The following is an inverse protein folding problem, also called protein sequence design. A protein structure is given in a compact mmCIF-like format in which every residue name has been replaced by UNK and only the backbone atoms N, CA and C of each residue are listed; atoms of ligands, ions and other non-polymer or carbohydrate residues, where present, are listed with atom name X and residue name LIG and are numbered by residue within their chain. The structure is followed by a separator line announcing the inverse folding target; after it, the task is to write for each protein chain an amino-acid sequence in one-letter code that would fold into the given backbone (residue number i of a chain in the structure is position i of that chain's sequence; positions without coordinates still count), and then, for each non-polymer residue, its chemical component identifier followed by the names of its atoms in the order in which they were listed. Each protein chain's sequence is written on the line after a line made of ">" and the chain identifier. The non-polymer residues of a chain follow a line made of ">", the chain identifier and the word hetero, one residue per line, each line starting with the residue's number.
data_IF_651796164360
#
_entry.id   IF_651796164360
#
_cell.length_a   1.000
_cell.length_b   1.000
_cell.length_c   1.000
_cell.angle_alpha   90.00
_cell.angle_beta   90.00
_cell.angle_gamma   90.00
#
_symmetry.space_group_name_H-M   'P 1'
#
loop_
_entity.id
_entity.type
_entity.pdbx_description
1 polymer ?
#
# COMPACT_ATOMS: atom_id res chain seq x y z
N UNK A 1 -21.61 -21.57 -63.04
CA UNK A 1 -21.52 -20.40 -62.56
C UNK A 1 -22.12 -19.77 -60.89
N UNK A 2 -23.82 -20.03 -61.12
CA UNK A 2 -24.45 -19.77 -59.84
C UNK A 2 -23.99 -20.60 -58.65
N UNK A 3 -23.33 -21.80 -58.67
CA UNK A 3 -23.05 -22.48 -57.46
C UNK A 3 -22.13 -22.33 -56.60
N UNK A 4 -21.27 -21.59 -57.13
CA UNK A 4 -19.76 -21.24 -57.17
C UNK A 4 -20.42 -19.82 -56.12
N UNK A 5 -21.28 -18.76 -56.34
CA UNK A 5 -21.68 -17.59 -55.49
C UNK A 5 -21.87 -17.96 -54.19
N UNK A 6 -22.87 -19.34 -54.01
CA UNK A 6 -23.31 -19.83 -52.88
C UNK A 6 -22.85 -19.67 -51.55
N UNK A 7 -21.50 -20.95 -52.16
CA UNK A 7 -20.38 -21.30 -51.35
C UNK A 7 -19.63 -20.24 -50.56
N UNK A 8 -19.20 -19.17 -51.55
CA UNK A 8 -18.73 -17.95 -51.32
C UNK A 8 -19.16 -17.17 -50.02
N UNK A 9 -20.89 -16.95 -50.04
CA UNK A 9 -21.06 -15.86 -49.48
C UNK A 9 -21.90 -16.51 -47.99
N UNK A 10 -21.93 -17.49 -47.97
CA UNK A 10 -22.24 -18.35 -46.52
C UNK A 10 -20.92 -18.91 -45.79
N UNK A 11 -19.81 -18.71 -46.55
CA UNK A 11 -18.46 -18.87 -46.00
C UNK A 11 -18.01 -17.13 -45.39
N UNK A 12 -18.61 -16.31 -45.76
CA UNK A 12 -18.63 -14.73 -45.90
C UNK A 12 -19.10 -14.89 -44.40
N UNK A 13 -20.61 -14.91 -44.76
CA UNK A 13 -21.27 -14.83 -43.07
C UNK A 13 -20.95 -15.53 -41.82
N UNK A 14 -20.30 -16.60 -42.20
CA UNK A 14 -19.96 -17.35 -41.13
C UNK A 14 -18.68 -16.66 -40.16
N UNK A 15 -17.72 -16.32 -41.43
CA UNK A 15 -16.74 -15.57 -40.51
C UNK A 15 -16.75 -14.27 -40.03
N UNK A 16 -17.95 -13.72 -40.53
CA UNK A 16 -18.45 -12.13 -39.92
C UNK A 16 -19.18 -12.48 -38.94
N UNK A 17 -19.97 -13.50 -38.40
CA UNK A 17 -20.82 -13.72 -37.82
C UNK A 17 -19.37 -14.04 -36.45
N UNK A 18 -18.83 -15.29 -36.84
CA UNK A 18 -17.52 -15.26 -35.39
C UNK A 18 -16.59 -14.23 -35.23
N UNK A 19 -16.20 -13.65 -36.06
CA UNK A 19 -15.60 -12.41 -35.81
C UNK A 19 -16.54 -11.44 -34.98
N UNK A 20 -17.98 -10.75 -35.31
CA UNK A 20 -19.21 -10.73 -34.35
C UNK A 20 -18.89 -11.10 -33.40
N UNK A 21 -18.70 -12.69 -33.01
CA UNK A 21 -19.07 -13.12 -31.98
C UNK A 21 -17.63 -13.16 -30.63
N UNK A 22 -16.78 -13.49 -31.66
CA UNK A 22 -15.27 -12.84 -30.82
C UNK A 22 -15.24 -11.52 -30.18
N UNK A 23 -16.07 -10.46 -31.27
CA UNK A 23 -15.61 -8.84 -30.63
C UNK A 23 -17.11 -8.83 -29.41
N UNK A 24 -17.89 -9.75 -29.71
CA UNK A 24 -18.87 -9.60 -28.22
C UNK A 24 -17.98 -10.87 -27.20
N UNK A 25 -17.96 -11.23 -27.52
CA UNK A 25 -17.27 -11.94 -26.36
C UNK A 25 -15.42 -11.33 -25.69
N UNK A 26 -15.25 -10.62 -26.02
CA UNK A 26 -14.08 -9.86 -26.48
C UNK A 26 -14.28 -8.87 -24.79
N UNK A 27 -16.13 -8.44 -24.78
CA UNK A 27 -16.31 -7.70 -23.96
C UNK A 27 -16.51 -8.28 -22.69
N UNK A 28 -15.99 -9.43 -22.41
CA UNK A 28 -17.00 -10.16 -20.75
C UNK A 28 -15.48 -10.80 -20.56
N UNK A 29 -14.60 -10.30 -20.37
CA UNK A 29 -13.48 -10.31 -19.12
C UNK A 29 -13.64 -9.86 -18.16
N UNK A 30 -13.70 -10.23 -16.99
CA UNK A 30 -13.43 -9.56 -15.84
C UNK A 30 -12.24 -8.90 -15.48
N UNK A 31 -11.13 -7.73 -15.36
CA UNK A 31 -10.24 -7.65 -15.28
C UNK A 31 -9.67 -7.76 -13.84
N UNK A 32 -9.20 -8.13 -13.07
CA UNK A 32 -8.66 -8.66 -11.80
C UNK A 32 -8.15 -7.22 -11.66
N UNK A 33 -7.54 -6.93 -10.18
CA UNK A 33 -7.38 -5.82 -9.55
C UNK A 33 -6.50 -6.16 -8.41
N UNK A 34 -4.90 -6.22 -8.91
CA UNK A 34 -3.94 -6.39 -7.33
C UNK A 34 -4.23 -5.31 -6.69
N UNK A 35 -4.47 -5.57 -5.44
CA UNK A 35 -4.41 -4.98 -4.31
C UNK A 35 -3.31 -5.13 -2.97
N UNK A 36 -2.43 -5.59 -3.83
CA UNK A 36 -1.00 -5.31 -2.98
C UNK A 36 -0.94 -5.67 -1.80
N UNK A 37 -0.69 -6.52 -1.15
CA UNK A 37 -0.57 -6.99 0.53
C UNK A 37 -2.18 -6.72 1.21
N UNK A 38 -3.01 -7.24 0.22
CA UNK A 38 -4.46 -7.01 1.26
C UNK A 38 -4.30 -8.92 1.44
N UNK A 39 -5.43 -9.12 2.41
CA UNK A 39 -5.67 -10.37 3.32
C UNK A 39 -6.52 -10.67 2.85
N UNK A 40 -7.15 -11.74 2.45
CA UNK A 40 -8.48 -12.63 2.15
C UNK A 40 -9.45 -11.61 1.30
N UNK A 41 -8.86 -10.50 0.19
CA UNK A 41 -9.58 -9.91 -0.47
C UNK A 41 -9.40 -10.03 -1.58
N UNK A 42 -10.50 -10.13 -3.25
CA UNK A 42 -10.07 -10.21 -4.47
C UNK A 42 -10.69 -9.30 -4.79
N UNK A 43 -10.13 -8.51 -5.89
CA UNK A 43 -11.16 -7.33 -6.69
C UNK A 43 -11.02 -7.76 -8.29
N UNK A 44 -12.35 -7.52 -8.60
CA UNK A 44 -12.45 -6.93 -10.00
C UNK A 44 -12.64 -6.14 -10.91
N UNK A 45 -12.67 -5.94 -12.03
CA UNK A 45 -13.43 -4.67 -12.47
C UNK A 45 -14.53 -5.57 -13.92
N UNK A 46 -15.73 -5.77 -14.24
CA UNK A 46 -16.31 -5.70 -15.38
C UNK A 46 -17.19 -4.52 -15.38
N UNK A 47 -16.66 -4.09 -16.94
CA UNK A 47 -17.49 -3.08 -17.42
C UNK A 47 -16.78 -2.27 -16.40
N UNK A 48 -17.87 -1.41 -15.54
CA UNK A 48 -18.24 -0.11 -14.62
C UNK A 48 -18.07 -0.29 -13.13
N UNK A 49 -18.07 -1.91 -12.86
CA UNK A 49 -18.82 -2.70 -12.17
C UNK A 49 -17.71 -3.10 -10.95
N UNK A 50 -17.38 -2.86 -10.03
CA UNK A 50 -16.24 -3.41 -8.87
C UNK A 50 -16.94 -4.45 -8.33
N UNK A 51 -16.16 -5.41 -8.73
CA UNK A 51 -16.69 -6.80 -7.38
C UNK A 51 -15.64 -7.32 -6.68
N UNK A 52 -15.89 -7.24 -5.44
CA UNK A 52 -14.87 -7.59 -4.32
C UNK A 52 -15.81 -8.71 -3.15
N UNK A 53 -14.39 -9.74 -3.43
CA UNK A 53 -14.62 -11.19 -2.86
C UNK A 53 -13.81 -10.99 -1.53
N UNK A 54 -14.32 -11.83 -0.62
CA UNK A 54 -13.74 -12.31 0.33
C UNK A 54 -14.22 -13.86 1.15
N UNK A 55 -13.27 -14.88 1.76
CA UNK A 55 -13.49 -15.96 2.26
C UNK A 55 -13.79 -15.50 4.04
N UNK A 56 -15.30 -15.73 4.12
CA UNK A 56 -15.81 -15.10 5.57
C UNK A 56 -15.12 -16.58 6.88
N UNK A 57 -15.13 -17.67 6.31
CA UNK A 57 -14.39 -18.07 7.16
C UNK A 57 -12.69 -18.48 6.82
N UNK A 58 -11.87 -17.40 6.76
CA UNK A 58 -10.57 -17.16 7.20
C UNK A 58 -10.16 -16.68 8.26
N UNK A 59 -9.11 -16.49 8.57
CA UNK A 59 -8.46 -15.91 9.73
C UNK A 59 -7.33 -15.38 9.71
N UNK A 60 -6.64 -14.33 9.85
CA UNK A 60 -5.51 -13.33 9.91
C UNK A 60 -5.16 -13.29 11.02
N UNK A 61 -5.05 -13.64 12.26
CA UNK A 61 -5.42 -13.09 14.02
C UNK A 61 -5.40 -12.12 13.96
N UNK A 62 -5.13 -11.54 15.36
CA UNK A 62 -5.62 -10.74 15.97
C UNK A 62 -5.55 -9.14 15.43
N UNK A 63 -6.56 -8.67 15.42
CA UNK A 63 -5.97 -6.95 14.77
C UNK A 63 -5.09 -6.53 15.91
N UNK A 64 -4.25 -4.96 15.71
CA UNK A 64 -3.14 -4.29 15.99
C UNK A 64 -3.59 -4.15 17.27
N UNK A 65 -4.83 -3.41 17.41
CA UNK A 65 -5.33 -3.80 19.14
C UNK A 65 -5.12 -4.90 19.64
N UNK A 66 -5.49 -5.86 19.55
CA UNK A 66 -6.20 -7.30 19.96
C UNK A 66 -7.72 -7.14 20.03
N UNK A 67 -7.79 -6.03 19.89
CA UNK A 67 -9.31 -6.41 20.44
C UNK A 67 -10.43 -6.97 19.60
N UNK A 68 -10.14 -7.57 17.88
CA UNK A 68 -10.75 -8.05 17.42
C UNK A 68 -10.17 -9.15 16.27
N UNK A 69 -10.74 -10.03 15.46
CA UNK A 69 -9.75 -11.12 14.51
C UNK A 69 -10.01 -10.70 12.86
N UNK A 70 -8.97 -10.69 12.89
CA UNK A 70 -9.44 -9.95 11.47
C UNK A 70 -9.55 -11.01 9.95
N UNK A 71 -10.79 -10.74 9.16
CA UNK A 71 -11.59 -11.81 8.32
C UNK A 71 -10.73 -11.48 7.01
N UNK A 72 -10.60 -10.62 6.90
CA UNK A 72 -10.05 -9.83 5.56
C UNK A 72 -9.90 -8.68 5.61
N UNK A 73 -8.69 -7.76 4.76
CA UNK A 73 -8.20 -6.55 4.94
C UNK A 73 -7.79 -6.15 3.51
N UNK A 74 -8.00 -4.42 2.85
CA UNK A 74 -6.79 -4.30 1.87
C UNK A 74 -5.80 -4.13 2.23
N UNK A 75 -5.35 -3.93 3.76
CA UNK A 75 -4.44 -3.33 4.41
C UNK A 75 -4.39 -2.01 3.86
N UNK A 76 -5.68 -0.97 4.25
CA UNK A 76 -5.02 0.70 4.31
C UNK A 76 -6.09 0.93 2.66
N UNK A 77 -5.86 2.08 2.19
CA UNK A 77 -6.45 2.30 0.97
C UNK A 77 -5.42 2.10 0.16
N UNK A 78 -6.17 1.26 -1.01
CA UNK A 78 -5.38 0.63 -2.29
C UNK A 78 -5.93 1.27 -3.55
N UNK A 79 -5.04 1.78 -4.56
CA UNK A 79 -5.64 1.90 -5.51
C UNK A 79 -6.33 1.11 -6.12
N UNK A 80 -7.16 1.33 -7.04
CA UNK A 80 -7.58 0.58 -7.76
C UNK A 80 -7.31 0.74 -9.48
N UNK A 81 -5.95 0.20 -9.71
CA UNK A 81 -5.57 0.30 -11.15
C UNK A 81 -5.08 1.92 -11.23
N UNK A 82 -5.04 2.68 -12.23
CA UNK A 82 -5.33 4.08 -12.43
C UNK A 82 -6.15 5.29 -12.82
N UNK A 83 -7.51 4.33 -12.37
CA UNK A 83 -8.60 4.75 -11.90
C UNK A 83 -8.76 6.57 -11.21
N UNK A 84 -7.89 6.89 -10.40
CA UNK A 84 -7.73 7.91 -9.09
C UNK A 84 -8.47 7.47 -8.19
N UNK A 85 -9.38 6.39 -8.03
CA UNK A 85 -10.20 5.62 -7.29
C UNK A 85 -9.64 4.96 -5.82
N UNK A 86 -9.65 4.79 -4.77
CA UNK A 86 -8.89 4.02 -3.92
C UNK A 86 -10.20 3.25 -2.89
N UNK A 87 -9.44 2.46 -2.45
CA UNK A 87 -10.60 1.25 -1.98
C UNK A 87 -9.55 1.05 -0.60
N UNK A 88 -10.41 1.20 0.60
CA UNK A 88 -10.37 0.56 1.58
C UNK A 88 -11.29 0.07 2.19
N UNK A 89 -11.11 -1.54 2.60
CA UNK A 89 -11.90 -2.74 3.11
C UNK A 89 -11.31 -3.35 4.02
N UNK A 90 -11.97 -3.45 5.79
CA UNK A 90 -11.81 -4.37 6.71
C UNK A 90 -13.09 -4.81 6.53
N UNK A 91 -12.58 -6.21 7.06
CA UNK A 91 -13.28 -7.88 7.59
C UNK A 91 -13.08 -8.17 9.05
N UNK A 92 -13.89 -8.29 9.91
CA UNK A 92 -13.58 -8.45 11.07
C UNK A 92 -14.50 -9.19 12.13
N UNK A 93 -14.06 -9.58 13.38
CA UNK A 93 -15.26 -9.94 14.14
C UNK A 93 -14.92 -9.98 15.51
N UNK A 94 -15.21 -9.86 16.22
CA UNK A 94 -14.73 -9.89 18.14
C UNK A 94 -14.00 -11.22 18.85
N UNK A 95 -14.53 -12.10 18.43
CA UNK A 95 -13.62 -13.41 18.84
C UNK A 95 -14.61 -14.51 17.68
N UNK A 96 -13.53 -15.73 17.47
CA UNK A 96 -13.75 -16.58 16.35
C UNK A 96 -14.94 -17.17 17.43
N UNK A 97 -15.38 -17.43 18.08
CA UNK A 97 -16.77 -18.11 18.92
C UNK A 97 -17.81 -17.01 18.27
N UNK A 98 -17.89 -15.81 18.44
CA UNK A 98 -19.11 -15.01 17.93
C UNK A 98 -19.20 -15.06 16.33
N UNK A 99 -18.44 -16.02 15.68
CA UNK A 99 -18.35 -16.19 14.23
C UNK A 99 -19.18 -17.05 14.25
N UNK A 100 -20.61 -16.89 13.62
CA UNK A 100 -21.80 -17.95 12.69
C UNK A 100 -21.75 -17.86 11.32
N UNK A 101 -20.91 -19.14 10.56
CA UNK A 101 -21.67 -19.07 9.38
C UNK A 101 -22.39 -20.48 8.95
N UNK A 102 -23.03 -20.52 9.84
CA UNK A 102 -24.37 -21.58 9.39
C UNK A 102 -24.81 -21.11 8.41
N UNK A 103 -26.21 -21.90 7.73
CA UNK A 103 -26.84 -21.67 7.18
C UNK A 103 -27.84 -20.58 7.26
N UNK A 104 -28.60 -20.52 8.18
CA UNK A 104 -29.11 -19.92 8.71
C UNK A 104 -29.00 -18.54 9.31
N UNK A 105 -27.70 -18.35 9.70
CA UNK A 105 -27.05 -16.91 9.78
C UNK A 105 -26.96 -16.10 8.60
N UNK A 106 -26.65 -16.77 7.54
CA UNK A 106 -25.83 -16.53 6.56
C UNK A 106 -27.34 -16.53 4.89
N UNK A 107 -28.54 -16.93 5.51
CA UNK A 107 -29.49 -16.76 4.94
C UNK A 107 -30.30 -15.84 4.00
N UNK A 108 -30.12 -14.27 4.51
CA UNK A 108 -30.43 -13.20 4.43
C UNK A 108 -29.44 -12.49 3.63
N UNK A 109 -28.07 -12.89 3.55
CA UNK A 109 -27.97 -12.79 2.14
C UNK A 109 -27.58 -13.70 0.75
N UNK A 110 -28.17 -14.52 1.40
CA UNK A 110 -27.60 -15.93 0.12
C UNK A 110 -28.95 -15.96 -0.47
N UNK A 111 -28.90 -14.98 -1.00
CA UNK A 111 -29.85 -14.27 -2.59
C UNK A 111 -29.06 -13.68 -3.74
N UNK A 112 -30.17 -14.56 -5.13
CA UNK A 112 -29.42 -14.12 -6.43
C UNK A 112 -29.24 -12.47 -6.20
N UNK A 113 -30.28 -11.82 -6.07
CA UNK A 113 -30.07 -10.42 -5.78
C UNK A 113 -29.36 -9.64 -4.88
N UNK A 114 -28.53 -8.08 -4.84
CA UNK A 114 -27.36 -7.73 -3.89
C UNK A 114 -28.58 -7.27 -3.20
N UNK A 115 -28.20 -6.89 -2.10
CA UNK A 115 -28.59 -6.15 -1.03
C UNK A 115 -28.11 -5.00 -0.71
N UNK A 116 -28.52 -3.98 -1.00
CA UNK A 116 -27.89 -2.20 -0.90
C UNK A 116 -27.06 -2.23 0.66
N UNK A 117 -26.58 -1.80 0.44
CA UNK A 117 -25.76 -1.59 1.88
C UNK A 117 -24.81 0.33 2.35
N UNK A 118 -25.28 0.99 3.02
CA UNK A 118 -24.67 1.98 3.27
C UNK A 118 -25.02 3.14 1.60
N UNK A 119 -23.94 3.71 1.03
CA UNK A 119 -24.69 4.14 -0.33
C UNK A 119 -23.47 4.00 -1.00
N UNK A 120 -23.92 3.45 -2.18
CA UNK A 120 -23.00 3.24 -3.77
C UNK A 120 -22.42 2.09 -3.64
N UNK A 121 -23.07 0.72 -2.38
CA UNK A 121 -22.36 -0.57 -2.70
C UNK A 121 -23.53 -1.43 -2.17
N UNK A 122 -23.34 -2.97 -2.52
CA UNK A 122 -24.26 -3.49 -2.41
C UNK A 122 -23.90 -4.98 -2.27
N UNK A 123 -24.01 -5.80 -1.31
CA UNK A 123 -23.23 -6.79 -1.24
C UNK A 123 -24.53 -8.32 -0.88
N UNK A 124 -23.70 -9.50 -1.45
CA UNK A 124 -24.60 -11.15 -1.00
C UNK A 124 -23.45 -11.65 -0.83
N UNK A 125 -24.23 -13.05 -0.04
CA UNK A 125 -23.37 -13.94 0.25
C UNK A 125 -23.57 -15.11 -0.75
N UNK A 126 -22.18 -15.57 -0.93
CA UNK A 126 -22.39 -16.81 -2.30
C UNK A 126 -23.12 -17.82 -2.26
N UNK A 127 -23.04 -18.72 -3.06
CA UNK A 127 -24.25 -20.33 -2.65
C UNK A 127 -23.30 -21.17 -1.77
N UNK A 128 -21.85 -21.19 -1.54
CA UNK A 128 -21.17 -21.52 -0.91
C UNK A 128 -21.49 -21.03 0.48
N UNK A 129 -22.10 -19.97 0.84
CA UNK A 129 -22.36 -18.65 1.66
C UNK A 129 -21.23 -19.18 2.77
N UNK A 130 -19.86 -19.15 2.98
CA UNK A 130 -18.76 -18.34 2.92
C UNK A 130 -18.38 -17.42 2.81
N UNK A 131 -18.83 -16.54 1.11
CA UNK A 131 -18.21 -15.99 0.34
C UNK A 131 -18.84 -14.70 0.35
N UNK A 132 -18.16 -13.66 0.70
CA UNK A 132 -19.10 -12.22 0.47
C UNK A 132 -18.56 -11.84 -0.74
N UNK A 133 -19.73 -11.25 -1.82
CA UNK A 133 -19.22 -10.20 -2.49
C UNK A 133 -20.19 -8.99 -2.37
N UNK A 134 -19.28 -8.45 -2.66
CA UNK A 134 -19.65 -6.50 -2.83
C UNK A 134 -19.55 -6.20 -3.71
N UNK A 135 -20.66 -5.26 -4.40
CA UNK A 135 -20.36 -5.06 -5.51
C UNK A 135 -20.66 -3.44 -5.18
N UNK A 136 -19.72 -2.67 -6.51
CA UNK A 136 -19.38 -0.88 -6.35
C UNK A 136 -19.64 -0.79 -8.01
N UNK A 137 -21.25 -0.04 -8.45
CA UNK A 137 -21.25 0.56 -10.10
C UNK A 137 -21.10 1.77 -10.11
N UNK A 138 -19.35 1.90 -10.09
CA UNK A 138 -18.43 3.07 -10.22
C UNK A 138 -19.27 3.83 -11.43
N UNK A 139 -19.80 3.05 -12.26
CA UNK A 139 -20.94 4.56 -13.77
C UNK A 139 -21.78 4.29 -13.06
N UNK A 140 -22.44 4.66 -11.75
CA UNK A 140 -23.92 5.01 -11.09
C UNK A 140 -23.49 5.62 -10.08
N UNK A 141 -22.34 5.56 -9.08
CA UNK A 141 -22.15 5.98 -7.82
C UNK A 141 -22.64 7.72 -7.52
N UNK A 142 -22.80 7.85 -6.57
CA UNK A 142 -23.08 9.40 -6.30
C UNK A 142 -21.72 9.84 -5.60
N UNK A 143 -21.51 10.73 -6.15
CA UNK A 143 -19.92 11.48 -5.68
C UNK A 143 -20.62 12.43 -4.72
N UNK A 144 -20.08 12.20 -3.57
CA UNK A 144 -20.36 12.77 -2.08
C UNK A 144 -18.78 13.18 -1.49
N UNK A 145 -18.66 14.78 -1.61
CA UNK A 145 -17.66 15.43 -0.44
C UNK A 145 -17.42 14.71 0.66
N UNK A 146 -16.08 14.15 0.93
CA UNK A 146 -16.16 13.44 2.36
C UNK A 146 -16.00 14.91 3.40
N UNK A 147 -16.04 14.68 4.52
CA UNK A 147 -15.51 15.31 5.53
C UNK A 147 -14.65 16.19 5.88
N UNK A 148 -13.63 15.33 5.20
CA UNK A 148 -12.06 16.23 5.62
C UNK A 148 -11.67 17.41 3.92
N UNK A 149 -12.82 17.18 3.23
CA UNK A 149 -12.90 18.14 1.99
C UNK A 149 -11.77 17.81 1.15
N UNK A 150 -10.75 16.81 1.34
CA UNK A 150 -9.64 16.37 0.33
C UNK A 150 -10.72 15.25 -0.46
N UNK A 151 -11.60 14.55 -0.17
CA UNK A 151 -11.76 13.38 -0.98
C UNK A 151 -13.03 13.31 -1.28
N UNK A 152 -13.60 12.82 -2.30
CA UNK A 152 -15.04 12.33 -2.74
C UNK A 152 -15.13 10.98 -2.38
N UNK A 153 -16.10 10.61 -1.58
CA UNK A 153 -16.62 9.44 -1.74
C UNK A 153 -17.23 8.71 -2.86
N UNK A 154 -16.75 7.86 -3.62
CA UNK A 154 -17.98 6.74 -4.14
C UNK A 154 -18.68 6.24 -3.79
N UNK A 155 -18.34 5.24 -2.82
CA UNK A 155 -19.29 4.37 -1.72
C UNK A 155 -18.62 3.81 -0.37
N UNK A 156 -19.41 3.50 0.16
CA UNK A 156 -18.90 3.48 1.88
C UNK A 156 -20.65 2.56 2.61
N UNK A 157 -20.03 1.47 3.20
CA UNK A 157 -20.68 1.07 4.17
C UNK A 157 -21.32 2.08 5.46
N UNK A 158 -20.89 3.10 5.02
CA UNK A 158 -20.90 4.13 6.47
C UNK A 158 -21.32 3.52 7.65
N UNK A 159 -19.63 3.29 7.61
CA UNK A 159 -19.25 2.79 9.16
C UNK A 159 -19.05 1.19 9.21
N UNK A 160 -19.17 0.31 10.19
CA UNK A 160 -19.20 -1.07 10.30
C UNK A 160 -20.42 -1.23 10.21
N UNK A 161 -20.68 -1.86 9.38
CA UNK A 161 -22.52 -2.82 9.24
C UNK A 161 -21.87 -4.36 9.24
N UNK A 162 -23.06 -4.87 9.91
CA UNK A 162 -23.06 -6.36 9.84
C UNK A 162 -23.21 -7.04 9.22
N UNK A 163 -22.53 -8.40 8.58
CA UNK A 163 -22.70 -9.27 7.67
C UNK A 163 -24.26 -10.54 8.41
N UNK A 164 -25.05 -10.03 7.57
CA UNK A 164 -26.00 -10.54 8.34
C UNK A 164 -26.04 -11.53 9.80
N UNK A 165 -26.43 -12.48 9.73
CA UNK A 165 -26.34 -12.85 11.41
C UNK A 165 -24.80 -13.38 11.75
N UNK A 166 -24.01 -13.37 11.15
CA UNK A 166 -22.63 -13.50 11.15
C UNK A 166 -21.65 -13.22 12.67
N UNK A 167 -21.96 -12.59 12.97
CA UNK A 167 -21.06 -11.70 13.96
C UNK A 167 -20.00 -11.19 13.12
N UNK A 168 -19.76 -10.82 12.04
CA UNK A 168 -18.68 -10.36 10.82
C UNK A 168 -19.33 -8.80 10.47
N UNK A 169 -18.19 -7.90 11.26
CA UNK A 169 -18.17 -6.46 10.51
C UNK A 169 -17.56 -5.93 9.58
N UNK A 170 -18.49 -5.27 8.47
CA UNK A 170 -17.60 -5.03 7.50
C UNK A 170 -17.45 -3.61 7.28
N UNK A 171 -16.57 -2.61 7.37
CA UNK A 171 -15.96 -1.31 6.80
C UNK A 171 -15.14 -1.13 5.41
N UNK A 172 -16.44 -0.71 4.44
CA UNK A 172 -15.82 -0.61 3.03
C UNK A 172 -15.96 1.54 3.33
N UNK A 173 -14.66 1.61 2.41
CA UNK A 173 -14.68 3.17 1.86
C UNK A 173 -14.11 2.94 0.01
N UNK A 174 -14.91 3.58 -0.15
CA UNK A 174 -14.49 3.89 -1.72
C UNK A 174 -14.14 5.28 -2.09
N UNK A 175 -13.18 5.81 -2.60
CA UNK A 175 -12.56 7.46 -2.78
C UNK A 175 -12.23 7.86 -3.90
N UNK A 176 -12.11 9.13 -4.37
CA UNK A 176 -10.82 9.93 -5.04
C UNK A 176 -10.66 10.95 -4.35
N UNK A 177 -9.42 11.49 -4.77
CA UNK A 177 -8.83 13.00 -4.24
C UNK A 177 -9.70 14.08 -4.61
N UNK A 178 -10.21 14.87 -3.99
CA UNK A 178 -10.88 16.54 -5.01
C UNK A 178 -9.98 16.36 -6.39
N UNK A 179 -8.94 16.56 -6.29
CA UNK A 179 -7.96 16.98 -7.24
C UNK A 179 -7.57 16.03 -8.57
N UNK A 180 -8.68 15.60 -8.22
CA UNK A 180 -8.63 13.98 -9.35
C UNK A 180 -9.80 13.51 -10.12
N UNK A 181 -10.08 13.15 -11.09
CA UNK A 181 -11.79 12.93 -11.73
C UNK A 181 -11.11 11.05 -11.61
N UNK A 182 -12.22 10.61 -11.40
CA UNK A 182 -12.49 9.06 -11.67
C UNK A 182 -12.65 8.84 -12.94
N UNK A 183 -11.44 7.98 -13.95
CA UNK A 183 -11.47 7.32 -15.20
C UNK A 183 -11.68 5.88 -15.24
N UNK A 184 -12.89 5.76 -15.59
CA UNK A 184 -13.44 4.03 -15.77
C UNK A 184 -12.10 3.64 -16.97
N UNK A 185 -11.68 4.08 -17.21
CA UNK A 185 -10.76 2.93 -18.52
C UNK A 185 -9.43 3.03 -18.08
N UNK A 186 -9.43 3.30 -16.66
CA UNK A 186 -7.72 3.25 -16.11
C UNK A 186 -8.02 2.15 -15.01
N UNK A 187 -9.28 1.24 -15.03
CA UNK A 187 -9.15 -0.14 -13.99
C UNK A 187 -8.35 -1.12 -14.70
N UNK A 188 -7.63 -1.05 -15.90
CA UNK A 188 -7.09 -1.79 -16.69
C UNK A 188 -5.73 -2.11 -15.60
N UNK A 189 -5.46 -3.04 -15.49
CA UNK A 189 -4.04 -3.11 -14.84
C UNK A 189 -3.11 -2.70 -16.16
N UNK A 190 -2.37 -2.06 -15.65
CA UNK A 190 -1.00 -2.21 -16.16
C UNK A 190 -0.43 -2.54 -14.27
N UNK A 191 0.16 -3.77 -15.07
CA UNK A 191 0.15 -4.11 -13.73
C UNK A 191 1.81 -3.26 -13.22
N UNK A 192 1.69 -3.12 -11.95
CA UNK A 192 2.32 -1.85 -11.45
C UNK A 192 3.93 -2.19 -11.60
N UNK A 193 4.35 -1.09 -12.68
CA UNK A 193 5.81 -1.40 -13.61
C UNK A 193 6.76 -2.62 -12.70
N UNK A 194 6.50 -3.49 -13.51
CA UNK A 194 7.96 -4.50 -12.59
C UNK A 194 9.18 -4.01 -12.99
N UNK A 195 9.89 -3.62 -12.50
CA UNK A 195 11.61 -3.37 -13.08
C UNK A 195 12.18 -4.58 -13.11
N UNK A 196 13.55 -4.33 -14.05
CA UNK A 196 13.84 -6.07 -13.91
C UNK A 196 15.75 -5.10 -14.48
N UNK A 197 16.55 -6.02 -13.61
CA UNK A 197 17.77 -5.81 -13.74
C UNK A 197 18.10 -5.46 -15.45
N UNK A 198 18.64 -4.16 -15.38
CA UNK A 198 19.27 -3.91 -17.14
C UNK A 198 18.08 -2.53 -17.72
N UNK A 199 17.28 -3.04 -17.06
CA UNK A 199 16.23 -2.06 -17.67
C UNK A 199 16.36 -0.26 -17.33
N UNK A 200 15.67 0.61 -18.11
CA UNK A 200 15.65 1.96 -18.25
C UNK A 200 14.16 2.17 -18.51
N UNK A 201 14.06 2.79 -17.79
CA UNK A 201 12.16 3.12 -18.16
C UNK A 201 11.91 4.58 -17.94
N UNK A 202 11.07 5.41 -18.74
CA UNK A 202 10.64 6.81 -18.64
C UNK A 202 9.17 6.72 -17.98
N UNK A 203 9.05 7.72 -17.05
CA UNK A 203 7.90 7.32 -16.34
C UNK A 203 6.97 8.54 -17.04
N UNK A 204 5.74 8.86 -16.43
CA UNK A 204 4.95 10.16 -16.81
C UNK A 204 5.40 10.91 -15.53
N UNK A 205 5.17 12.34 -15.98
CA UNK A 205 5.64 13.51 -15.34
C UNK A 205 7.03 13.73 -15.35
N UNK A 206 7.88 13.27 -16.06
CA UNK A 206 9.21 13.51 -16.29
C UNK A 206 10.17 12.57 -15.28
N UNK A 207 10.03 11.56 -14.84
CA UNK A 207 10.72 10.53 -14.47
C UNK A 207 10.88 9.70 -14.97
N UNK A 208 12.38 9.31 -14.82
CA UNK A 208 13.13 8.21 -15.79
C UNK A 208 13.89 7.26 -14.27
N UNK A 209 13.62 6.00 -14.73
CA UNK A 209 13.97 4.96 -13.72
C UNK A 209 14.89 4.13 -14.24
N UNK A 210 16.70 4.16 -14.02
CA UNK A 210 17.64 3.37 -14.14
C UNK A 210 17.65 2.17 -13.00
N UNK A 211 17.75 1.23 -14.02
CA UNK A 211 17.85 -0.16 -13.19
C UNK A 211 18.77 -1.29 -13.75
N UNK A 212 20.16 -0.64 -13.91
CA UNK A 212 20.97 -0.91 -15.02
C UNK A 212 21.65 -2.61 -14.19
N UNK A 213 21.68 -2.09 -12.65
CA UNK A 213 22.89 -3.44 -12.24
C UNK A 213 21.78 -3.59 -10.48
N UNK A 214 22.30 -5.34 -10.45
CA UNK A 214 21.56 -5.34 -9.15
C UNK A 214 22.56 -4.75 -7.93
N UNK A 215 21.71 -3.62 -6.75
CA UNK A 215 22.29 -2.73 -5.73
C UNK A 215 22.07 -1.70 -6.23
N UNK A 216 21.89 -1.28 -6.98
CA UNK A 216 21.67 0.07 -7.79
C UNK A 216 20.56 0.55 -8.88
N UNK A 217 19.60 1.31 -7.91
CA UNK A 217 18.02 1.86 -9.00
C UNK A 217 18.68 3.49 -8.32
N UNK A 218 18.53 4.58 -9.30
CA UNK A 218 18.63 5.86 -9.50
C UNK A 218 17.34 6.18 -10.36
N UNK A 219 16.73 6.95 -9.56
CA UNK A 219 15.03 7.92 -10.32
C UNK A 219 16.32 9.19 -10.37
N UNK A 220 15.92 9.32 -11.52
CA UNK A 220 15.99 10.70 -11.74
C UNK A 220 15.05 11.52 -12.63
N UNK A 221 14.76 13.12 -11.71
CA UNK A 221 13.51 14.18 -12.64
C UNK A 221 14.23 15.00 -12.24
N UNK A 222 13.66 15.63 -13.91
CA UNK A 222 14.16 16.80 -14.32
C UNK A 222 13.05 18.30 -14.19
N UNK A 223 13.26 19.54 -13.81
CA UNK A 223 12.51 19.91 -14.05
C UNK A 223 12.80 21.72 -14.58
N UNK A 224 12.06 21.87 -15.34
CA UNK A 224 12.24 23.84 -16.13
C UNK A 224 11.99 24.78 -15.14
N UNK A 225 11.07 24.45 -14.42
CA UNK A 225 10.56 25.09 -12.78
C UNK A 225 11.59 24.99 -12.10
N UNK A 226 12.06 26.06 -11.22
CA UNK A 226 12.33 26.32 -10.03
C UNK A 226 11.14 25.52 -8.87
N UNK A 227 11.17 24.49 -8.26
CA UNK A 227 10.11 23.80 -7.82
C UNK A 227 8.76 23.64 -8.08
N UNK A 228 7.86 22.52 -7.61
CA UNK A 228 6.75 22.53 -7.70
C UNK A 228 6.02 23.58 -7.01
N UNK A 229 4.96 24.80 -7.47
CA UNK A 229 4.33 25.57 -7.32
C UNK A 229 3.91 25.83 -5.73
N UNK A 230 3.95 26.73 -4.83
CA UNK A 230 2.93 26.06 -3.51
C UNK A 230 1.77 25.73 -3.72
N UNK A 231 1.69 24.48 -2.82
CA UNK A 231 0.70 23.50 -2.57
C UNK A 231 0.69 23.03 -3.69
N UNK A 232 1.62 22.43 -4.94
CA UNK A 232 1.60 21.72 -5.78
C UNK A 232 2.80 20.30 -5.45
N UNK A 233 2.04 19.05 -5.75
CA UNK A 233 2.97 17.76 -5.19
C UNK A 233 2.81 17.19 -6.92
N UNK A 234 4.19 16.52 -6.99
CA UNK A 234 4.18 15.73 -8.37
C UNK A 234 4.81 14.52 -7.62
N UNK A 235 3.83 13.65 -8.13
CA UNK A 235 3.90 11.82 -7.54
C UNK A 235 4.33 11.19 -8.92
N UNK A 236 5.18 9.88 -8.57
CA UNK A 236 5.89 9.44 -9.50
C UNK A 236 5.17 7.95 -9.60
N UNK A 237 4.73 7.36 -10.85
CA UNK A 237 3.56 6.80 -11.01
C UNK A 237 4.99 5.53 -10.07
N UNK A 238 3.87 4.57 -9.26
CA UNK A 238 4.71 3.56 -8.44
C UNK A 238 4.89 2.41 -9.21
N UNK A 239 6.02 1.64 -8.73
CA UNK A 239 6.28 0.66 -9.85
C UNK A 239 7.04 -0.18 -8.32
N UNK A 240 7.31 -1.71 -8.98
CA UNK A 240 7.88 -2.67 -8.04
C UNK A 240 9.14 -2.59 -8.87
N UNK A 241 10.10 -3.13 -7.58
CA UNK A 241 11.86 -3.95 -7.93
C UNK A 241 12.49 -4.65 -6.88
N UNK A 242 12.81 -5.71 -7.19
CA UNK A 242 12.77 -6.85 -6.15
C UNK A 242 11.98 -7.35 -5.38
N UNK A 243 10.85 -6.92 -5.72
CA UNK A 243 9.49 -7.29 -4.92
C UNK A 243 9.33 -5.76 -3.78
N UNK A 244 10.42 -5.19 -3.83
CA UNK A 244 9.63 -3.59 -3.22
C UNK A 244 8.88 -2.64 -3.97
N UNK A 245 7.90 -2.57 -3.48
CA UNK A 245 6.89 -1.16 -3.98
C UNK A 245 7.58 0.32 -3.52
N UNK A 246 8.11 1.18 -4.44
CA UNK A 246 8.23 2.07 -4.81
C UNK A 246 7.88 3.17 -4.99
N UNK A 247 7.56 4.16 -3.94
CA UNK A 247 6.91 5.65 -3.62
C UNK A 247 7.30 7.05 -3.62
N UNK A 248 7.48 7.73 -4.68
CA UNK A 248 8.42 9.04 -4.70
C UNK A 248 7.17 10.46 -4.62
N UNK A 249 7.30 11.40 -3.88
CA UNK A 249 6.60 12.59 -3.87
C UNK A 249 7.55 13.33 -3.69
N UNK A 250 7.21 14.40 -4.55
CA UNK A 250 7.83 15.61 -4.57
C UNK A 250 7.29 16.81 -4.50
N UNK A 251 6.71 17.57 -3.22
CA UNK A 251 6.12 18.79 -2.65
C UNK A 251 7.03 19.95 -2.78
N UNK A 252 6.21 21.38 -3.04
CA UNK A 252 6.87 21.99 -2.70
C UNK A 252 8.22 22.84 -1.97
N UNK A 253 8.37 24.15 -1.94
CA UNK A 253 9.34 24.49 -0.87
C UNK A 253 8.11 25.17 0.08
N UNK A 254 7.56 24.53 1.38
CA UNK A 254 7.14 25.43 2.42
C UNK A 254 7.66 26.52 2.61
N UNK A 255 7.53 27.85 2.10
CA UNK A 255 8.43 28.23 3.22
C UNK A 255 7.35 28.80 4.54
N UNK A 256 8.60 28.44 5.67
CA UNK A 256 7.82 28.41 6.83
C UNK A 256 7.50 29.37 6.88
N UNK A 257 6.09 30.10 7.23
CA UNK A 257 5.48 31.08 8.04
C UNK A 257 6.38 30.73 9.79
N UNK A 258 6.54 32.13 9.95
CA UNK A 258 7.81 32.23 11.05
C UNK A 258 7.28 32.24 12.36
N UNK A 259 7.03 30.91 12.78
CA UNK A 259 7.07 30.58 13.77
C UNK A 259 8.57 31.16 15.05
N UNK A 260 8.71 31.84 15.82
CA UNK A 260 9.74 32.14 16.24
C UNK A 260 10.11 30.94 17.24
N UNK A 261 11.21 30.10 16.93
CA UNK A 261 11.73 29.14 17.32
C UNK A 261 12.95 29.61 17.45
N UNK A 262 13.16 29.79 18.44
CA UNK A 262 14.75 30.53 19.17
C UNK A 262 15.75 29.23 19.32
N UNK A 263 16.09 28.42 17.91
CA UNK A 263 16.99 27.51 17.99
C UNK A 263 18.19 27.36 17.02
N UNK A 264 19.10 27.34 16.84
CA UNK A 264 20.56 27.36 16.13
C UNK A 264 19.81 27.15 15.13
N UNK A 265 20.17 27.99 13.81
CA UNK A 265 19.75 27.45 12.55
C UNK A 265 21.37 26.47 12.27
N UNK A 266 20.39 25.28 11.36
CA UNK A 266 21.11 24.48 11.35
C UNK A 266 22.93 24.65 10.08
N UNK A 267 23.76 23.90 10.97
CA UNK A 267 25.34 24.57 10.35
C UNK A 267 24.88 24.08 8.74
N UNK A 268 24.56 24.26 7.95
CA UNK A 268 24.92 23.73 6.28
C UNK A 268 25.94 24.07 6.32
N UNK A 269 26.50 22.83 6.02
CA UNK A 269 28.34 22.74 5.38
C UNK A 269 27.90 23.41 3.40
N UNK A 270 28.66 24.42 3.27
CA UNK A 270 28.77 25.32 2.18
C UNK A 270 29.16 23.88 1.03
N UNK A 271 28.61 23.47 0.16
CA UNK A 271 28.72 23.53 -1.18
C UNK A 271 27.96 21.83 -1.33
N UNK A 272 27.27 20.94 -0.25
CA UNK A 272 26.75 19.95 -0.40
C UNK A 272 25.24 20.36 -0.82
N UNK A 273 25.55 19.48 -2.42
CA UNK A 273 23.71 19.47 -2.95
C UNK A 273 22.91 17.95 -2.27
N UNK A 274 21.58 18.12 -2.32
CA UNK A 274 20.87 16.99 -2.00
C UNK A 274 20.60 17.32 -0.51
N UNK A 275 19.97 15.91 -0.57
CA UNK A 275 19.31 16.19 1.16
C UNK A 275 19.81 16.84 2.41
N UNK A 276 19.18 17.95 2.94
CA UNK A 276 19.47 18.72 4.40
C UNK A 276 18.68 18.27 5.36
N UNK A 277 19.79 16.55 6.00
CA UNK A 277 19.17 16.42 7.11
C UNK A 277 20.49 16.03 7.41
N UNK A 278 20.36 16.11 8.98
CA UNK A 278 21.32 15.55 9.85
C UNK A 278 22.20 14.50 9.58
N UNK A 279 23.04 14.43 9.40
CA UNK A 279 24.50 13.23 9.11
C UNK A 279 23.64 12.15 9.77
N UNK A 280 23.53 12.75 11.45
CA UNK A 280 23.20 11.55 12.74
C UNK A 280 21.87 11.15 12.48
N UNK A 281 20.69 11.52 11.71
CA UNK A 281 19.69 11.41 11.72
C UNK A 281 19.59 10.12 11.01
N UNK A 282 18.95 8.95 11.34
CA UNK A 282 18.61 7.57 11.35
C UNK A 282 17.56 7.46 10.70
N UNK A 283 16.65 8.94 10.23
CA UNK A 283 15.82 8.92 9.46
C UNK A 283 15.47 8.23 8.01
N UNK A 284 16.67 8.71 7.25
CA UNK A 284 17.07 8.47 6.24
C UNK A 284 17.95 7.26 5.87
N UNK A 285 17.20 5.98 5.58
CA UNK A 285 18.23 4.56 5.51
C UNK A 285 17.82 4.29 3.98
N UNK A 286 19.18 4.05 3.75
CA UNK A 286 19.23 3.22 2.48
C UNK A 286 19.39 4.38 1.48
N UNK A 287 19.44 5.52 1.12
CA UNK A 287 18.81 6.59 0.30
C UNK A 287 19.70 7.87 -0.23
N UNK A 288 20.32 8.21 -1.27
CA UNK A 288 20.96 9.42 -1.64
C UNK A 288 20.15 10.12 -2.46
N UNK A 289 20.41 11.62 -1.95
CA UNK A 289 19.80 12.26 -3.41
C UNK A 289 20.83 13.49 -3.63
N UNK A 290 21.28 13.69 -5.04
CA UNK A 290 21.92 14.87 -5.69
C UNK A 290 20.84 15.47 -6.19
N UNK A 291 21.04 17.32 -6.00
CA UNK A 291 20.40 18.34 -7.00
C UNK A 291 21.39 18.71 -7.56
N UNK A 292 21.78 18.70 -9.16
CA UNK A 292 22.29 19.59 -9.62
C UNK A 292 21.87 20.85 -10.68
N UNK A 293 22.49 21.75 -10.75
CA UNK A 293 21.76 22.76 -11.92
C UNK A 293 22.09 22.29 -13.26
N UNK A 294 21.30 21.98 -14.40
CA UNK A 294 22.05 22.01 -15.56
C UNK A 294 22.63 22.90 -16.33
N UNK A 295 24.31 23.27 -16.35
CA UNK A 295 24.40 24.14 -16.73
C UNK A 295 24.41 24.85 -18.28
N UNK A 296 23.72 23.86 -19.03
CA UNK A 296 23.52 24.10 -20.59
C UNK A 296 22.12 24.88 -20.71
N UNK A 297 21.22 25.08 -19.36
CA UNK A 297 19.95 24.97 -18.76
C UNK A 297 19.74 26.03 -17.82
N UNK A 298 20.22 27.47 -17.81
CA UNK A 298 20.75 28.05 -16.90
C UNK A 298 19.63 27.79 -15.33
N UNK A 299 18.18 27.19 -14.89
CA UNK A 299 17.74 27.19 -14.39
C UNK A 299 16.40 25.45 -14.09
N UNK A 300 16.98 25.08 -14.84
CA UNK A 300 16.71 23.32 -15.02
C UNK A 300 17.60 22.83 -13.36
N UNK A 301 16.58 21.99 -13.29
CA UNK A 301 17.40 21.16 -11.67
C UNK A 301 16.90 19.76 -11.95
N UNK A 302 18.40 18.97 -11.71
CA UNK A 302 18.08 17.66 -12.38
C UNK A 302 18.17 16.97 -10.85
N UNK A 303 17.08 16.24 -10.36
CA UNK A 303 16.91 15.26 -9.24
C UNK A 303 17.94 13.71 -9.65
N UNK A 304 18.58 13.19 -8.69
CA UNK A 304 19.13 12.27 -8.86
C UNK A 304 18.39 11.51 -7.27
N UNK A 305 18.24 10.52 -7.52
CA UNK A 305 17.50 9.68 -6.12
C UNK A 305 18.18 8.36 -6.40
N UNK A 306 19.07 7.89 -5.93
CA UNK A 306 19.66 6.47 -5.78
C UNK A 306 19.24 5.67 -4.70
N UNK A 307 19.10 4.26 -4.75
CA UNK A 307 18.97 3.70 -3.17
C UNK A 307 19.49 2.35 -4.13
N UNK A 308 19.93 1.12 -3.20
CA UNK A 308 20.07 0.00 -3.58
C UNK A 308 18.82 -1.08 -3.32
N UNK A 309 17.67 -1.39 -3.92
CA UNK A 309 16.67 -2.34 -4.01
C UNK A 309 16.92 -3.84 -3.65
N UNK A 310 17.97 -3.93 -3.30
CA UNK A 310 18.43 -5.40 -2.56
C UNK A 310 18.34 -5.35 -1.22
N UNK A 311 18.63 -3.91 -0.71
CA UNK A 311 18.83 -3.88 0.96
C UNK A 311 17.28 -4.49 1.80
N UNK A 312 17.43 -4.70 3.12
CA UNK A 312 16.61 -4.36 4.05
C UNK A 312 17.01 -3.95 4.86
N UNK A 313 16.57 -2.67 5.70
CA UNK A 313 16.82 -1.73 6.26
C UNK A 313 15.90 -2.13 7.63
N UNK A 314 15.80 -3.61 8.41
CA UNK A 314 14.45 -4.24 9.30
C UNK A 314 13.01 -3.67 8.73
N UNK A 315 12.41 -4.07 9.90
CA UNK A 315 10.85 -4.00 9.61
C UNK A 315 10.43 -2.43 9.72
N UNK A 316 9.41 -2.17 9.03
CA UNK A 316 8.77 -0.62 9.17
C UNK A 316 8.04 -0.71 10.55
N UNK A 317 7.70 0.48 10.62
CA UNK A 317 6.71 0.72 12.13
C UNK A 317 6.10 -0.43 12.35
N UNK A 318 5.02 -0.94 11.60
CA UNK A 318 3.81 -1.42 11.74
C UNK A 318 4.42 -2.81 11.81
N UNK A 319 5.41 -3.63 11.15
CA UNK A 319 5.87 -4.94 11.62
C UNK A 319 5.46 -5.15 10.30
N UNK A 320 4.59 -4.43 8.89
CA UNK A 320 3.61 -5.19 8.27
C UNK A 320 4.70 -5.43 6.72
N UNK A 321 5.83 -4.63 6.52
CA UNK A 321 6.81 -4.14 5.77
C UNK A 321 8.06 -4.30 6.15
N UNK A 322 8.95 -4.78 5.25
CA UNK A 322 10.46 -4.74 5.60
C UNK A 322 10.75 -3.14 4.65
N UNK A 323 11.66 -2.35 5.40
CA UNK A 323 12.06 -0.87 4.77
C UNK A 323 12.70 -1.17 3.86
N UNK A 324 12.75 -1.14 2.48
CA UNK A 324 14.23 -0.81 1.67
C UNK A 324 15.17 -0.11 1.30
N UNK A 325 14.01 1.42 1.03
CA UNK A 325 14.74 2.80 1.68
C UNK A 325 13.60 3.56 1.95
N UNK A 326 13.68 4.49 2.58
CA UNK A 326 13.00 5.61 2.92
C UNK A 326 13.74 6.87 3.51
N UNK A 327 13.33 8.31 3.16
CA UNK A 327 13.46 9.19 3.78
C UNK A 327 12.97 9.76 4.63
N UNK A 328 12.14 9.25 5.60
CA UNK A 328 11.88 8.91 6.87
C UNK A 328 10.36 10.04 6.81
N UNK A 329 10.06 10.23 5.76
CA UNK A 329 9.19 11.83 5.54
C UNK A 329 9.60 12.83 4.78
N UNK A 330 9.14 13.70 4.66
CA UNK A 330 9.33 15.11 3.69
C UNK A 330 10.84 15.33 4.20
N UNK A 331 11.69 15.54 3.47
CA UNK A 331 13.17 16.06 3.58
C UNK A 331 13.42 17.67 2.82
N UNK A 332 14.51 17.98 2.73
CA UNK A 332 14.30 19.26 2.38
C UNK A 332 15.35 19.20 1.23
N UNK A 333 15.33 19.17 -0.11
CA UNK A 333 16.55 19.17 -0.98
C UNK A 333 17.21 20.46 -1.46
N UNK A 334 18.59 20.70 -1.16
CA UNK A 334 18.96 21.88 -1.54
C UNK A 334 19.96 21.39 -2.77
N UNK A 335 19.85 22.76 -3.66
CA UNK A 335 20.78 22.43 -4.39
C UNK A 335 22.24 22.84 -4.19
N UNK A 336 23.41 23.11 -4.99
CA UNK A 336 24.73 23.03 -4.72
C UNK A 336 25.28 24.19 -4.33
N UNK A 337 24.05 25.52 -4.54
CA UNK A 337 23.95 27.05 -3.65
C UNK A 337 23.22 26.95 -2.35
N UNK A 338 22.66 25.93 -2.08
CA UNK A 338 22.27 25.79 -0.50
C UNK A 338 20.33 26.44 -0.81
N UNK A 339 20.08 26.20 -2.07
CA UNK A 339 18.89 27.06 -2.30
C UNK A 339 17.95 25.96 -2.03
N UNK A 340 16.76 26.12 -1.05
CA UNK A 340 15.78 25.11 -1.45
C UNK A 340 14.90 24.94 -2.16
N UNK A 341 15.34 23.80 -3.27
CA UNK A 341 14.59 23.00 -4.37
C UNK A 341 13.17 22.89 -4.17
N UNK A 342 13.10 21.65 -3.36
CA UNK A 342 11.74 21.01 -2.63
C UNK A 342 12.02 20.46 -1.83
N UNK A 343 11.01 19.55 -1.48
CA UNK A 343 10.64 18.71 -0.06
C UNK A 343 10.61 17.26 -0.98
N UNK A 344 11.06 16.27 -0.37
CA UNK A 344 11.15 14.45 -1.23
C UNK A 344 10.61 13.98 0.19
N UNK A 345 10.02 12.48 -0.09
CA UNK A 345 9.73 11.43 0.54
C UNK A 345 9.36 10.80 -0.33
N UNK A 346 9.75 9.83 -0.13
CA UNK A 346 10.56 8.40 -0.76
C UNK A 346 10.11 7.37 -0.15
N UNK A 347 9.78 6.23 -0.28
CA UNK A 347 9.75 4.89 0.53
C UNK A 347 9.27 3.68 -0.39
N UNK A 348 10.45 3.02 0.03
CA UNK A 348 10.60 1.06 -0.61
C UNK A 348 10.21 0.47 0.13
N UNK A 349 9.25 -0.37 0.13
CA UNK A 349 9.09 -1.55 0.75
C UNK A 349 8.72 -2.51 0.77
N UNK A 350 9.00 -3.59 1.29
CA UNK A 350 8.77 -5.48 1.00
C UNK A 350 7.75 -5.32 1.65
N UNK A 351 6.64 -6.46 1.37
CA UNK A 351 5.91 -7.06 2.21
C UNK A 351 7.01 -8.01 3.23
N UNK A 352 6.68 -7.50 4.64
CA UNK A 352 7.62 -8.71 5.34
C UNK A 352 6.19 -9.64 6.39
N UNK A 353 7.07 -11.35 6.10
CA UNK A 353 6.28 -12.19 6.82
C UNK A 353 5.52 -11.94 8.24
N UNK A 354 4.22 -12.14 8.63
CA UNK A 354 3.79 -11.83 9.96
C UNK A 354 5.13 -12.45 10.98
N UNK A 355 5.33 -11.52 11.94
CA UNK A 355 5.75 -12.39 13.33
C UNK A 355 5.30 -13.42 13.93
N UNK A 356 5.29 -14.56 14.15
CA UNK A 356 4.52 -15.90 15.22
C UNK A 356 5.49 -16.02 16.30
N UNK A 357 4.30 -16.90 17.19
CA UNK A 357 4.52 -17.29 18.17
C UNK A 357 5.84 -17.47 18.52
N UNK A 358 6.34 -18.32 17.21
CA UNK A 358 7.76 -19.13 17.50
C UNK A 358 8.76 -18.40 16.95
N UNK A 359 8.64 -17.39 16.42
CA UNK A 359 9.80 -16.21 16.30
C UNK A 359 9.98 -15.42 17.19
N UNK A 360 8.66 -15.54 18.40
CA UNK A 360 8.78 -14.59 19.47
C UNK A 360 9.50 -15.55 20.57
N UNK A 361 9.32 -16.42 20.65
CA UNK A 361 10.11 -17.50 21.76
C UNK A 361 11.49 -17.64 21.61
N UNK A 362 11.86 -17.59 19.80
CA UNK A 362 13.23 -17.75 20.00
C UNK A 362 13.99 -16.51 19.95
N UNK A 363 13.27 -15.56 20.08
CA UNK A 363 14.06 -14.26 19.91
C UNK A 363 14.30 -13.93 21.46
N UNK A 364 13.29 -14.64 22.48
CA UNK A 364 13.06 -14.26 23.75
C UNK A 364 14.98 -15.27 24.50
N UNK A 365 14.34 -16.30 23.89
CA UNK A 365 15.35 -17.31 24.39
C UNK A 365 17.23 -16.56 24.19
N UNK A 366 17.02 -16.52 22.72
CA UNK A 366 18.30 -15.79 22.10
C UNK A 366 19.13 -14.48 23.45
N UNK A 367 17.52 -13.83 23.46
CA UNK A 367 18.50 -12.36 24.36
C UNK A 367 18.58 -13.00 25.72
N UNK A 368 17.94 -13.80 26.34
CA UNK A 368 18.04 -14.08 27.84
C UNK A 368 19.10 -15.12 27.44
N UNK A 369 19.30 -16.23 26.72
CA UNK A 369 20.52 -16.51 26.71
C UNK A 369 22.20 -15.56 27.00
N UNK A 370 22.10 -14.57 26.19
CA UNK A 370 23.06 -13.55 26.55
C UNK A 370 23.48 -12.85 27.35
N UNK A 371 22.22 -13.44 28.43
CA UNK A 371 22.47 -12.82 29.80
C UNK A 371 23.06 -13.93 30.82
N UNK A 372 23.91 -13.68 31.76
CA UNK A 372 24.44 -14.42 32.82
C UNK A 372 23.14 -15.20 33.66
N UNK A 373 23.72 -16.44 34.19
CA UNK A 373 21.88 -17.01 34.60
C UNK A 373 21.64 -16.25 36.41
N UNK A 374 22.33 -16.31 36.60
CA UNK A 374 22.60 -14.94 38.18
C UNK A 374 22.01 -13.51 37.94
N UNK A 375 21.90 -13.13 36.86
CA UNK A 375 21.57 -11.66 36.85
C UNK A 375 20.06 -11.59 36.23
N UNK A 376 19.70 -12.85 35.29
CA UNK A 376 18.53 -13.28 34.91
C UNK A 376 17.23 -12.82 35.69
N UNK A 377 17.30 -12.66 36.77
CA UNK A 377 15.88 -12.51 37.81
C UNK A 377 16.01 -11.30 38.52
N UNK A 378 17.07 -10.54 38.40
CA UNK A 378 16.88 -8.97 38.04
C UNK A 378 16.71 -8.19 36.66
N UNK A 379 16.21 -9.15 35.99
CA UNK A 379 16.19 -8.02 34.46
C UNK A 379 14.91 -7.45 34.81
N UNK A 380 15.08 -6.01 33.97
CA UNK A 380 13.55 -5.46 33.99
C UNK A 380 12.84 -5.56 32.45
N UNK A 381 11.50 -6.00 32.60
CA UNK A 381 11.01 -6.68 31.74
C UNK A 381 11.05 -5.96 30.44
N UNK A 382 11.06 -4.45 30.91
CA UNK A 382 11.17 -3.06 29.28
C UNK A 382 12.45 -3.21 28.64
N UNK A 383 13.00 -3.62 29.66
CA UNK A 383 15.04 -4.12 28.64
C UNK A 383 14.91 -5.30 27.93
N UNK A 384 14.53 -6.51 28.83
CA UNK A 384 14.25 -7.26 27.82
C UNK A 384 13.32 -7.05 26.77
N UNK A 385 12.35 -6.72 27.30
CA UNK A 385 11.60 -6.59 25.64
C UNK A 385 11.74 -5.85 24.51
N UNK A 386 12.68 -5.10 25.51
CA UNK A 386 12.96 -3.97 23.77
C UNK A 386 14.16 -4.72 23.13
N UNK A 387 15.34 -5.30 24.01
CA UNK A 387 16.06 -6.15 22.98
C UNK A 387 15.56 -7.63 22.06
N UNK A 388 14.60 -7.88 22.78
CA UNK A 388 13.51 -9.03 21.88
C UNK A 388 13.04 -8.20 20.55
N UNK A 389 12.20 -6.48 20.90
CA UNK A 389 11.76 -6.63 19.71
C UNK A 389 13.54 -6.03 18.65
N UNK A 390 13.84 -5.75 18.71
CA UNK A 390 15.72 -5.45 18.42
C UNK A 390 15.73 -6.31 17.57
N UNK A 391 16.11 -7.83 18.27
CA UNK A 391 15.92 -8.91 17.43
C UNK A 391 15.12 -9.55 16.15
N UNK A 392 13.74 -9.40 16.91
CA UNK A 392 12.74 -9.30 15.73
C UNK A 392 12.30 -8.12 14.90
N UNK A 393 13.58 -7.16 14.79
CA UNK A 393 13.63 -6.39 13.74
C UNK A 393 12.33 -5.14 13.83
N UNK A 394 11.67 -4.73 15.05
CA UNK A 394 10.40 -3.95 15.35
C UNK A 394 11.11 -2.84 15.49
N UNK A 395 10.65 -1.82 15.28
CA UNK A 395 11.07 -0.15 15.14
C UNK A 395 10.09 0.50 15.67
N UNK A 396 8.69 0.23 16.53
CA UNK A 396 7.58 0.71 16.62
C UNK A 396 7.02 0.85 17.89
N UNK A 397 6.54 2.05 18.56
CA UNK A 397 6.06 1.90 20.16
C UNK A 397 4.55 0.69 20.25
N UNK A 398 3.92 0.14 19.47
CA UNK A 398 2.34 -0.34 19.08
C UNK A 398 2.30 -1.41 18.90
N UNK A 399 2.97 -2.53 19.37
CA UNK A 399 2.48 -4.01 19.38
C UNK A 399 1.99 -4.88 20.50
N UNK A 400 0.70 -4.60 21.13
CA UNK A 400 0.27 -5.21 22.61
C UNK A 400 0.38 -6.63 22.51
N UNK A 401 0.54 -7.33 21.12
CA UNK A 401 0.26 -8.40 21.37
C UNK A 401 1.58 -9.36 21.29
N UNK A 402 2.87 -8.64 20.90
CA UNK A 402 4.13 -9.34 20.53
C UNK A 402 4.75 -8.83 22.40
N UNK A 403 4.24 -7.63 23.04
CA UNK A 403 4.38 -7.46 24.17
C UNK A 403 3.88 -8.49 25.02
N UNK A 404 2.76 -9.22 24.92
CA UNK A 404 1.77 -10.02 25.49
C UNK A 404 2.79 -11.21 25.55
N UNK A 405 2.81 -12.02 24.52
CA UNK A 405 3.78 -12.85 24.24
C UNK A 405 5.12 -12.74 24.35
N UNK A 406 5.82 -12.19 24.68
CA UNK A 406 7.13 -11.80 25.24
C UNK A 406 7.15 -11.97 26.94
N UNK A 407 6.00 -11.40 27.44
CA UNK A 407 5.94 -11.74 28.33
C UNK A 407 5.81 -12.96 29.20
N UNK A 408 4.87 -13.82 28.21
CA UNK A 408 4.57 -14.83 28.68
C UNK A 408 5.75 -15.45 28.10
N UNK A 409 6.63 -15.88 27.39
CA UNK A 409 7.76 -16.70 26.97
C UNK A 409 8.77 -16.72 27.66
N UNK A 410 8.93 -15.05 28.50
CA UNK A 410 9.93 -14.92 29.24
C UNK A 410 9.78 -15.37 30.52
N UNK A 411 8.18 -15.67 30.93
CA UNK A 411 8.15 -15.92 32.03
C UNK A 411 7.74 -17.76 32.12
N UNK A 412 7.84 -18.27 30.72
CA UNK A 412 7.76 -20.07 30.76
C UNK A 412 9.44 -20.08 31.06
N UNK A 413 10.19 -19.22 30.06
CA UNK A 413 11.99 -19.50 29.90
C UNK A 413 12.32 -19.34 31.23
N UNK A 414 12.39 -18.30 32.44
CA UNK A 414 12.42 -18.37 33.54
C UNK A 414 12.27 -19.33 34.77
N UNK A 415 10.49 -20.06 34.20
CA UNK A 415 10.01 -21.39 35.13
C UNK A 415 11.05 -22.89 34.80
N UNK A 416 11.45 -23.01 33.79
CA UNK A 416 12.33 -24.28 33.44
C UNK A 416 13.90 -23.83 33.78
N UNK A 417 14.56 -23.25 34.36
CA UNK A 417 15.51 -22.82 34.71
C UNK A 417 15.82 -22.85 36.59
#
# INVERSE_FOLDING_TARGET
>A
MRNHLSLSLSLYITSLLESFFQLLFRHMSSTAIDLGGAKNVTASVKDAVLYIQSDLSKDFGASSTGKTIVVGSTAGNRPLGKSNAFLGLNLFTKSLEKRNLKPEATSDLRKEAFEEVGQGCAWRIEKDGVTLCIKIDLGKVQEKPASSGKSVILATTSGNKQIAQTGILCGLNCYRPVSAALDLSLFVEDAVLKLHEGQVVELEKGFRVDYTKSGSLVITYSTDSAAPREGEAVTMPPFTVEGATVNLYLGAPKVKKTRKEEGDAPKHVKGKSGLDVDPASELVKNLRVTCDVDAARSETHVLRIAFDPTKVMGRSKSGKSFTVSTSGGFQPVLDGTGRLVCRLSLNAYKPAPPITGVDVKEAVATVLKKTPKEERRELIFLNVYNQVREELGCSGDDDGEIKSQVKEEVKLFLSQE
#
